data_IF_000967517323
#
_entry.id   IF_000967517323
#
_cell.length_a   1.000
_cell.length_b   1.000
_cell.length_c   1.000
_cell.angle_alpha   90.00
_cell.angle_beta   90.00
_cell.angle_gamma   90.00
#
_symmetry.space_group_name_H-M   'P 1'
#
loop_
_entity.id
_entity.type
_entity.pdbx_description
1 polymer ?
#
# COMPACT_ATOMS: atom_id res chain seq x y z
N UNK A 1 -1.05 42.25 17.79
CA UNK A 1 -0.26 41.69 16.43
C UNK A 1 -1.46 41.92 15.62
N UNK A 2 -1.47 42.46 14.77
CA UNK A 2 -3.14 42.53 13.77
C UNK A 2 -3.17 41.23 12.80
N UNK A 3 -4.35 40.64 12.54
CA UNK A 3 -4.73 39.71 11.57
C UNK A 3 -4.40 40.30 10.62
N UNK A 4 -3.25 39.49 9.90
CA UNK A 4 -3.25 39.71 8.45
C UNK A 4 -4.44 39.60 7.34
N UNK A 5 -4.68 39.87 6.67
CA UNK A 5 -5.74 39.94 5.23
C UNK A 5 -5.91 38.22 4.83
N UNK A 6 -7.08 37.87 4.64
CA UNK A 6 -6.97 36.68 4.12
C UNK A 6 -6.40 36.62 2.75
N UNK A 7 -4.90 36.00 2.52
CA UNK A 7 -4.19 36.48 1.52
C UNK A 7 -4.03 34.72 1.32
N UNK A 8 -3.46 34.33 0.15
CA UNK A 8 -3.37 33.06 -0.01
C UNK A 8 -1.99 32.69 0.13
N UNK A 9 -1.72 31.81 1.09
CA UNK A 9 -0.54 31.77 2.38
C UNK A 9 0.28 30.86 1.10
N UNK A 10 1.36 30.98 0.80
CA UNK A 10 2.83 30.24 -0.01
C UNK A 10 3.35 29.23 0.75
N UNK A 11 4.06 28.27 0.41
CA UNK A 11 4.25 27.68 1.30
C UNK A 11 5.64 27.75 1.61
N UNK A 12 6.18 28.66 1.17
CA UNK A 12 7.20 29.64 2.13
C UNK A 12 6.77 29.81 3.78
N UNK A 13 5.78 30.37 3.43
CA UNK A 13 5.09 30.83 5.21
C UNK A 13 4.38 29.87 6.15
N UNK A 14 5.16 29.15 6.27
CA UNK A 14 5.30 28.06 7.32
C UNK A 14 5.71 28.44 8.95
N UNK A 15 5.10 28.43 9.76
CA UNK A 15 5.43 28.57 10.89
C UNK A 15 6.04 27.18 11.78
N UNK A 16 7.32 27.69 12.10
CA UNK A 16 7.91 26.67 12.44
C UNK A 16 7.62 24.96 13.00
N UNK A 17 6.19 25.38 14.04
CA UNK A 17 5.87 24.33 14.23
C UNK A 17 5.09 23.38 13.32
N UNK A 18 4.61 23.78 12.78
CA UNK A 18 4.08 23.25 11.05
C UNK A 18 5.00 22.65 10.28
N UNK A 19 6.11 23.27 9.73
CA UNK A 19 7.75 22.77 9.50
C UNK A 19 7.88 21.31 9.92
N UNK A 20 7.89 21.50 11.70
CA UNK A 20 8.45 20.31 12.15
C UNK A 20 7.36 19.23 12.23
N UNK A 21 6.26 19.11 11.69
CA UNK A 21 4.83 18.26 11.81
C UNK A 21 5.13 17.69 10.40
N UNK A 22 5.13 18.66 9.22
CA UNK A 22 5.57 17.92 7.96
C UNK A 22 7.18 17.21 8.23
N UNK A 23 7.80 17.76 8.37
CA UNK A 23 9.58 16.98 9.01
C UNK A 23 9.25 15.69 9.08
N UNK A 24 8.79 15.64 10.53
CA UNK A 24 8.61 14.44 11.54
C UNK A 24 7.94 13.52 10.35
N UNK A 25 6.85 13.88 10.41
CA UNK A 25 5.36 12.66 9.30
C UNK A 25 6.71 12.65 8.17
N UNK A 26 6.97 12.84 7.06
CA UNK A 26 7.94 12.68 6.30
C UNK A 26 9.30 11.42 6.07
N UNK A 27 9.84 12.04 7.35
CA UNK A 27 11.04 11.19 7.69
C UNK A 27 10.46 9.97 8.55
N UNK A 28 9.48 9.51 9.11
CA UNK A 28 8.86 8.94 9.58
C UNK A 28 7.45 7.90 8.68
N UNK A 29 7.44 8.28 7.52
CA UNK A 29 6.19 8.02 6.55
C UNK A 29 6.09 6.81 6.54
N UNK A 30 4.65 6.07 6.88
CA UNK A 30 3.97 5.01 7.44
C UNK A 30 4.57 4.06 8.78
N UNK A 31 5.69 4.18 9.22
CA UNK A 31 5.63 4.02 10.86
C UNK A 31 4.66 4.84 12.03
N UNK A 32 4.71 6.09 11.86
CA UNK A 32 4.29 6.78 12.87
C UNK A 32 2.49 7.64 12.15
N UNK A 33 1.69 7.73 13.01
CA UNK A 33 0.70 8.23 12.45
C UNK A 33 0.61 10.04 12.51
N UNK A 34 -0.38 10.26 11.61
CA UNK A 34 -0.23 11.87 11.50
C UNK A 34 -0.54 12.39 13.37
N UNK A 35 -1.22 11.67 13.90
CA UNK A 35 -1.54 12.35 15.10
C UNK A 35 0.02 12.33 16.14
N UNK A 36 0.45 11.31 16.20
CA UNK A 36 2.13 11.21 16.60
C UNK A 36 2.72 12.05 16.10
N UNK A 37 3.25 12.19 14.60
CA UNK A 37 3.91 13.44 14.21
C UNK A 37 3.59 14.56 14.95
N UNK A 38 2.10 15.25 15.41
CA UNK A 38 1.39 16.03 15.84
C UNK A 38 2.38 16.15 17.30
N UNK A 39 2.41 15.64 17.85
CA UNK A 39 2.80 14.95 19.18
C UNK A 39 3.92 15.82 19.67
N UNK A 40 5.11 14.91 18.68
CA UNK A 40 5.97 15.06 18.31
C UNK A 40 6.79 16.47 17.91
N UNK A 41 5.56 17.44 17.20
CA UNK A 41 6.06 18.46 16.53
C UNK A 41 5.88 19.58 18.10
N UNK A 42 5.39 19.02 18.91
CA UNK A 42 4.88 20.02 20.19
C UNK A 42 3.43 20.70 20.14
N UNK A 43 2.57 19.98 19.10
CA UNK A 43 1.16 20.08 19.86
C UNK A 43 0.29 20.23 20.42
N UNK A 44 0.47 20.67 21.93
CA UNK A 44 -0.30 20.34 23.25
C UNK A 44 -1.94 20.50 23.00
N UNK A 45 -2.44 19.27 23.93
CA UNK A 45 -3.72 19.21 24.02
C UNK A 45 -4.46 18.83 25.51
N UNK A 46 -5.01 19.28 25.54
CA UNK A 46 -5.96 19.18 27.03
C UNK A 46 -5.97 17.84 27.08
N UNK A 47 -6.75 17.56 26.21
CA UNK A 47 -7.15 15.75 25.95
C UNK A 47 -5.91 15.10 25.35
N UNK A 48 -5.28 14.47 25.72
CA UNK A 48 -4.14 13.37 25.10
C UNK A 48 -4.71 12.78 23.86
N UNK A 49 -5.45 11.94 23.48
CA UNK A 49 -5.98 11.29 23.10
C UNK A 49 -6.40 11.64 22.06
N UNK A 50 -7.45 12.49 21.99
CA UNK A 50 -8.41 12.63 20.29
C UNK A 50 -7.95 14.21 20.15
N UNK A 51 -7.52 14.86 20.77
CA UNK A 51 -7.11 15.94 20.33
C UNK A 51 -6.32 15.99 19.27
N UNK A 52 -4.95 15.30 19.22
CA UNK A 52 -3.53 15.46 18.14
C UNK A 52 -4.37 14.84 16.48
N UNK A 53 -5.58 14.03 16.70
CA UNK A 53 -5.95 13.50 15.72
C UNK A 53 -6.69 14.47 14.88
N UNK A 54 -7.61 15.22 15.48
CA UNK A 54 -8.55 16.46 15.15
C UNK A 54 -7.25 17.54 14.18
N UNK A 55 -6.24 18.20 14.93
CA UNK A 55 -5.33 19.09 14.72
C UNK A 55 -4.44 18.52 13.40
N UNK A 56 -4.28 17.13 13.28
CA UNK A 56 -3.25 16.50 12.25
C UNK A 56 -4.44 16.11 11.54
N UNK A 57 -5.85 16.02 11.37
CA UNK A 57 -6.63 16.30 9.88
C UNK A 57 -6.82 17.64 9.69
N UNK A 58 -6.87 18.46 10.23
CA UNK A 58 -7.08 20.46 9.98
C UNK A 58 -5.94 20.54 9.70
N UNK A 59 -4.48 20.38 10.24
CA UNK A 59 -3.37 20.34 9.32
C UNK A 59 -3.09 20.06 7.85
N UNK A 60 -3.43 18.62 7.56
CA UNK A 60 -3.44 17.81 6.42
C UNK A 60 -4.77 18.20 5.16
N UNK A 61 -5.25 18.82 6.06
CA UNK A 61 -6.94 19.22 5.57
C UNK A 61 -6.39 20.49 3.98
N UNK A 62 -6.31 20.14 2.82
CA UNK A 62 -6.52 20.98 1.65
C UNK A 62 -7.25 22.41 1.83
N UNK A 63 -8.34 22.64 1.83
CA UNK A 63 -9.40 23.13 2.20
C UNK A 63 -8.99 24.51 3.51
N UNK A 64 -8.61 23.41 4.44
CA UNK A 64 -8.00 24.78 5.41
C UNK A 64 -6.49 25.30 5.82
N UNK A 65 -5.70 24.50 5.12
CA UNK A 65 -4.60 24.84 5.52
C UNK A 65 -3.46 24.40 4.06
N UNK A 66 -3.48 24.56 2.74
CA UNK A 66 -3.40 24.41 1.38
C UNK A 66 -2.18 24.45 1.29
N UNK A 67 -1.15 25.58 2.31
CA UNK A 67 0.06 25.84 2.19
C UNK A 67 0.77 24.43 2.83
N UNK A 68 0.52 23.73 3.72
CA UNK A 68 1.11 22.61 3.97
C UNK A 68 1.11 21.41 3.52
N UNK A 69 -0.14 21.19 2.84
CA UNK A 69 -0.45 20.47 2.11
C UNK A 69 0.83 20.46 0.83
N UNK A 70 0.64 21.04 0.45
CA UNK A 70 1.92 21.80 -0.74
C UNK A 70 3.13 21.37 -0.43
N UNK A 71 3.47 21.64 1.06
CA UNK A 71 4.80 21.88 1.73
C UNK A 71 4.99 20.05 1.72
N UNK A 72 4.17 19.30 2.26
CA UNK A 72 4.21 17.91 2.21
C UNK A 72 4.44 17.74 1.19
N UNK A 73 3.87 17.82 -0.26
CA UNK A 73 4.07 17.21 -0.91
C UNK A 73 5.06 17.60 -1.75
N UNK A 74 5.64 18.57 -1.28
CA UNK A 74 7.45 18.80 -1.86
C UNK A 74 8.68 18.14 -1.15
N UNK A 75 7.89 17.85 -0.09
CA UNK A 75 8.91 16.89 1.06
C UNK A 75 8.44 15.08 0.45
N UNK A 76 7.48 15.07 0.55
CA UNK A 76 7.51 13.36 -0.05
C UNK A 76 8.12 13.22 -1.45
N UNK A 77 7.82 14.82 -2.77
CA UNK A 77 8.92 14.65 -3.89
C UNK A 77 10.15 14.08 -3.71
N UNK A 78 10.65 15.08 -2.99
CA UNK A 78 12.01 15.20 -2.53
C UNK A 78 12.51 13.99 -1.92
N UNK A 79 11.85 13.39 -1.15
CA UNK A 79 11.91 11.87 -0.75
C UNK A 79 11.91 10.81 -1.46
N UNK A 80 11.19 10.67 -2.37
CA UNK A 80 10.95 9.85 -3.36
C UNK A 80 11.88 9.87 -4.38
N UNK A 81 12.44 11.55 -4.73
CA UNK A 81 13.60 11.50 -5.39
C UNK A 81 14.78 10.82 -5.07
N UNK A 82 15.45 10.95 -4.05
CA UNK A 82 16.28 9.96 -3.46
C UNK A 82 16.40 8.92 -3.66
N UNK A 83 15.27 8.34 -4.26
CA UNK A 83 15.38 6.77 -4.14
C UNK A 83 14.94 6.53 -5.96
N UNK A 84 14.56 7.25 -6.79
CA UNK A 84 13.39 6.71 -8.11
C UNK A 84 14.73 7.24 -8.88
N UNK A 85 15.20 8.26 -8.63
CA UNK A 85 16.31 9.09 -9.74
C UNK A 85 18.00 8.57 -9.45
N UNK A 86 18.37 8.35 -8.27
CA UNK A 86 19.38 7.14 -8.26
C UNK A 86 19.43 6.24 -7.81
N UNK A 87 19.44 5.66 -9.39
CA UNK A 87 19.79 4.49 -9.30
C UNK A 87 21.08 3.73 -8.70
N UNK A 88 22.42 4.22 -9.08
CA UNK A 88 23.78 4.20 -8.21
C UNK A 88 23.70 3.77 -6.86
N UNK A 89 23.10 4.54 -6.34
CA UNK A 89 22.83 4.42 -4.76
C UNK A 89 22.00 3.17 -4.29
N UNK A 90 20.98 2.82 -4.93
CA UNK A 90 20.46 1.61 -4.85
C UNK A 90 21.17 0.29 -5.32
N UNK A 91 22.42 0.22 -6.29
CA UNK A 91 22.93 -0.67 -7.05
C UNK A 91 24.04 -0.55 -5.74
N UNK A 92 24.80 0.46 -5.15
CA UNK A 92 25.28 0.70 -3.97
C UNK A 92 25.21 -0.09 -3.02
N UNK A 93 23.36 -0.08 -2.46
CA UNK A 93 23.33 -0.58 -1.14
C UNK A 93 23.13 -2.27 -1.77
N UNK A 94 22.61 -2.50 -2.99
CA UNK A 94 22.61 -4.30 -3.10
C UNK A 94 24.23 -4.82 -3.19
N UNK A 95 24.90 -3.74 -3.81
CA UNK A 95 26.71 -4.43 -3.55
C UNK A 95 27.09 -4.11 -2.03
N UNK A 96 26.74 -3.49 -0.99
CA UNK A 96 26.78 -3.91 0.30
C UNK A 96 25.95 -4.63 0.96
N UNK A 97 24.41 -4.95 0.76
CA UNK A 97 24.31 -6.22 1.17
C UNK A 97 24.80 -7.13 0.64
N UNK A 98 25.21 -7.39 -0.31
CA UNK A 98 25.79 -8.96 -1.21
C UNK A 98 27.45 -9.24 0.14
N UNK A 99 27.79 -8.16 -0.03
CA UNK A 99 29.20 -8.25 0.79
C UNK A 99 28.82 -8.85 2.24
N UNK A 100 27.85 -8.27 2.54
CA UNK A 100 27.64 -8.27 4.19
C UNK A 100 27.01 -9.65 4.28
N UNK A 101 26.42 -10.56 3.28
CA UNK A 101 25.77 -11.64 3.76
C UNK A 101 27.01 -12.73 3.17
N UNK A 102 27.64 -12.46 2.26
CA UNK A 102 28.80 -13.17 1.99
C UNK A 102 29.62 -13.26 3.01
N UNK A 103 29.89 -12.29 4.03
CA UNK A 103 30.91 -12.27 4.95
C UNK A 103 30.22 -13.22 5.94
N UNK A 104 29.01 -13.28 6.32
CA UNK A 104 28.32 -14.24 7.06
C UNK A 104 28.15 -15.48 6.41
N UNK A 105 28.72 -15.67 5.60
CA UNK A 105 28.09 -17.42 4.75
C UNK A 105 26.91 -17.79 4.08
N UNK A 106 26.15 -16.27 4.37
CA UNK A 106 24.73 -16.09 3.35
C UNK A 106 24.81 -16.48 2.04
N UNK A 107 25.08 -17.47 1.09
CA UNK A 107 24.79 -17.15 -0.13
C UNK A 107 23.83 -17.01 -1.08
N UNK A 108 23.21 -17.88 -0.09
CA UNK A 108 21.80 -17.41 -1.18
C UNK A 108 21.13 -16.33 -0.84
N UNK A 109 21.36 -15.33 0.48
CA UNK A 109 21.23 -13.73 0.09
C UNK A 109 21.85 -13.22 -0.32
N UNK A 110 23.11 -13.69 -0.51
CA UNK A 110 24.17 -12.70 -1.84
C UNK A 110 23.72 -12.93 -2.99
N UNK A 111 23.26 -14.27 -3.52
CA UNK A 111 22.58 -14.28 -5.02
C UNK A 111 21.51 -13.73 -4.92
N UNK A 112 20.81 -13.33 -4.02
CA UNK A 112 19.55 -12.74 -4.22
C UNK A 112 19.81 -11.63 -4.78
N UNK A 113 20.49 -10.41 -3.83
CA UNK A 113 20.88 -9.27 -3.86
C UNK A 113 21.37 -9.28 -5.13
N UNK A 114 22.45 -9.90 -6.00
CA UNK A 114 22.16 -10.44 -7.05
C UNK A 114 21.44 -10.27 -7.99
N UNK A 115 20.41 -11.43 -8.18
CA UNK A 115 18.75 -10.82 -8.57
C UNK A 115 18.82 -9.69 -8.96
N UNK A 116 18.40 -9.32 -7.41
CA UNK A 116 17.52 -8.38 -7.64
C UNK A 116 18.56 -6.67 -8.62
N UNK A 117 19.36 -6.59 -8.33
CA UNK A 117 20.40 -5.64 -9.28
C UNK A 117 20.10 -5.84 -10.56
N UNK A 118 20.13 -7.12 -11.19
CA UNK A 118 20.14 -7.72 -12.88
C UNK A 118 18.81 -6.86 -13.20
N UNK A 119 17.80 -7.01 -12.29
CA UNK A 119 16.19 -6.85 -12.33
C UNK A 119 16.38 -5.62 -12.34
N UNK A 120 17.12 -4.60 -11.68
CA UNK A 120 16.88 -3.18 -11.50
C UNK A 120 17.63 -2.61 -12.89
N UNK A 121 18.45 -3.32 -13.61
CA UNK A 121 19.65 -2.72 -14.84
C UNK A 121 18.35 -3.63 -15.99
N UNK A 122 17.61 -4.27 -15.85
CA UNK A 122 16.27 -4.60 -16.73
C UNK A 122 17.39 -5.98 -17.60
N UNK A 123 18.05 -6.62 -16.45
CA UNK A 123 18.64 -7.78 -17.48
C UNK A 123 17.60 -8.96 -17.34
N UNK A 124 16.79 -8.81 -16.31
CA UNK A 124 15.58 -10.01 -16.17
C UNK A 124 14.23 -8.98 -15.87
N UNK A 125 13.66 -9.83 -17.08
CA UNK A 125 12.30 -9.17 -17.62
C UNK A 125 11.11 -10.42 -16.86
N UNK A 126 10.30 -10.29 -16.23
CA UNK A 126 9.30 -11.67 -16.37
C UNK A 126 8.32 -11.32 -17.03
N UNK A 127 7.53 -12.34 -17.61
CA UNK A 127 7.09 -11.66 -18.57
C UNK A 127 6.05 -12.96 -18.46
N UNK A 128 4.84 -12.89 -17.57
CA UNK A 128 3.65 -13.55 -17.38
C UNK A 128 2.43 -13.31 -18.08
N UNK A 129 2.22 -14.17 -18.78
CA UNK A 129 0.86 -14.25 -19.99
C UNK A 129 0.01 -14.76 -18.97
N UNK A 130 -1.45 -14.10 -18.99
CA UNK A 130 -2.24 -14.74 -18.12
C UNK A 130 -3.54 -15.09 -19.37
N UNK A 131 -3.68 -16.17 -20.00
CA UNK A 131 -4.81 -16.43 -21.02
C UNK A 131 -5.78 -16.89 -20.04
N UNK A 132 -6.72 -15.86 -20.36
CA UNK A 132 -8.26 -15.93 -20.30
C UNK A 132 -8.71 -16.62 -20.75
N UNK A 133 -8.85 -17.90 -21.05
CA UNK A 133 -9.92 -19.20 -21.55
C UNK A 133 -11.44 -18.66 -21.53
N UNK A 134 -11.84 -17.92 -22.42
CA UNK A 134 -13.46 -17.22 -22.65
C UNK A 134 -13.60 -18.87 -23.53
N UNK A 135 -15.48 -18.98 -23.16
CA UNK A 135 -16.05 -20.24 -23.91
C UNK A 135 -15.92 -19.86 -25.09
N UNK A 136 -15.49 -18.14 -25.48
CA UNK A 136 -15.28 -19.00 -27.36
C UNK A 136 -13.62 -19.22 -27.78
N UNK A 137 -12.95 -19.29 -26.78
CA UNK A 137 -11.55 -19.72 -27.38
C UNK A 137 -11.29 -21.44 -26.62
N UNK A 138 -12.47 -22.34 -26.12
CA UNK A 138 -12.45 -23.72 -25.86
C UNK A 138 -12.57 -24.24 -27.20
N UNK A 139 -11.78 -25.21 -27.39
CA UNK A 139 -11.74 -26.33 -27.90
C UNK A 139 -13.27 -27.63 -27.86
N UNK A 140 -13.72 -27.88 -29.12
CA UNK A 140 -14.96 -28.74 -28.62
C UNK A 140 -14.87 -29.59 -27.61
N UNK A 141 -13.94 -30.37 -27.49
CA UNK A 141 -13.29 -31.30 -26.22
C UNK A 141 -13.30 -31.10 -25.01
N UNK A 142 -13.19 -29.32 -24.69
CA UNK A 142 -12.96 -28.61 -23.88
C UNK A 142 -14.13 -28.10 -22.95
N UNK A 143 -15.17 -28.17 -23.79
CA UNK A 143 -16.55 -27.62 -23.27
C UNK A 143 -17.14 -28.82 -23.09
N UNK A 144 -17.17 -29.86 -23.54
CA UNK A 144 -17.73 -31.11 -23.60
C UNK A 144 -16.90 -32.02 -21.58
N UNK A 145 -15.75 -31.74 -21.28
CA UNK A 145 -15.50 -31.80 -20.42
C UNK A 145 -16.24 -30.75 -19.09
N UNK A 146 -16.05 -29.52 -19.10
CA UNK A 146 -16.77 -28.56 -18.81
C UNK A 146 -18.39 -28.93 -18.29
N UNK A 147 -18.84 -28.79 -19.38
CA UNK A 147 -20.13 -29.34 -19.15
C UNK A 147 -20.68 -30.66 -18.03
N UNK A 148 -19.84 -31.70 -18.65
CA UNK A 148 -19.81 -33.05 -17.72
C UNK A 148 -19.22 -32.73 -16.15
N UNK A 149 -18.49 -31.66 -15.86
CA UNK A 149 -18.14 -31.25 -14.46
C UNK A 149 -19.44 -30.98 -13.78
N UNK A 150 -19.69 -30.12 -14.69
CA UNK A 150 -21.28 -29.05 -14.13
C UNK A 150 -22.29 -29.76 -13.82
N UNK A 151 -22.77 -30.91 -15.10
CA UNK A 151 -23.59 -32.37 -14.71
C UNK A 151 -23.49 -32.96 -13.25
N UNK A 152 -22.00 -33.61 -12.84
CA UNK A 152 -22.14 -34.01 -12.11
C UNK A 152 -22.38 -33.39 -10.49
N UNK A 153 -21.98 -31.92 -10.56
CA UNK A 153 -21.84 -30.92 -9.51
C UNK A 153 -23.66 -30.45 -9.37
N UNK A 154 -24.44 -30.35 -10.57
CA UNK A 154 -25.76 -30.45 -10.33
C UNK A 154 -26.38 -31.94 -9.89
N UNK A 155 -25.84 -32.66 -10.25
CA UNK A 155 -26.79 -33.91 -9.59
C UNK A 155 -26.52 -34.52 -8.03
N UNK A 156 -25.45 -34.35 -7.58
CA UNK A 156 -24.81 -34.11 -6.07
C UNK A 156 -25.64 -33.11 -5.43
N UNK A 157 -26.01 -32.22 -5.89
CA UNK A 157 -27.45 -31.27 -5.53
C UNK A 157 -28.35 -31.90 -5.03
N UNK A 158 -28.66 -32.49 -5.62
CA UNK A 158 -30.31 -33.20 -5.86
C UNK A 158 -30.73 -34.54 -4.66
N UNK A 159 -30.15 -34.45 -3.37
CA UNK A 159 -30.51 -35.19 -2.62
C UNK A 159 -31.79 -34.39 -1.58
N UNK A 160 -32.79 -34.21 -2.44
CA UNK A 160 -34.04 -33.24 -1.72
C UNK A 160 -34.66 -34.53 -1.09
N UNK A 161 -35.53 -34.51 -0.10
CA UNK A 161 -35.71 -35.39 0.93
C UNK A 161 -37.15 -36.37 0.31
N UNK A 162 -37.38 -36.99 0.19
CA UNK A 162 -38.52 -37.62 -0.39
C UNK A 162 -39.16 -37.66 0.67
N UNK A 163 -40.41 -37.40 0.92
CA UNK A 163 -40.90 -37.41 2.31
C UNK A 163 -42.32 -38.19 1.94
N UNK A 164 -42.88 -39.38 1.82
CA UNK A 164 -43.90 -40.15 1.70
C UNK A 164 -44.56 -39.99 3.57
N UNK A 165 -46.07 -39.19 3.33
CA UNK A 165 -46.39 -39.13 4.62
C UNK A 165 -47.52 -40.18 4.92
N UNK A 166 -46.83 -40.96 5.68
CA UNK A 166 -47.68 -41.93 6.43
C UNK A 166 -49.09 -41.50 7.28
N UNK A 167 -50.66 -41.80 6.53
CA UNK A 167 -51.57 -41.44 7.10
C UNK A 167 -51.76 -42.49 8.24
N UNK A 168 -51.61 -42.01 9.93
CA UNK A 168 -52.43 -42.32 10.97
C UNK A 168 -53.80 -42.52 10.40
N UNK A 169 -54.24 -43.76 10.48
CA UNK A 169 -55.70 -44.07 10.53
C UNK A 169 -55.71 -44.61 12.40
N UNK A 170 -56.22 -43.67 13.22
CA UNK A 170 -56.91 -43.60 14.35
C UNK A 170 -58.28 -44.66 14.76
N UNK A 171 -58.51 -45.14 14.75
CA UNK A 171 -59.30 -46.34 15.75
C UNK A 171 -60.06 -47.29 15.80
#
# INVERSE_FOLDING_TARGET
>A
MGRRKNEVKLSTDLTPKQRAFVDILVANWGNISKADACLQAGYTTKDPNRKPFEIASRLTNPEINPHICRYLEKRLSQELNKYEKDKLRSYKNFERLRIKAEEKNQLASAINAEFRAGQMAGFYVDKKEINHIGLEGMNREQLEKRLSELEKNINENKQIIDITAETIIEK
#
